data_IF_960991263903
#
_entry.id   IF_960991263903
#
_cell.length_a   1.000
_cell.length_b   1.000
_cell.length_c   1.000
_cell.angle_alpha   90.00
_cell.angle_beta   90.00
_cell.angle_gamma   90.00
#
_symmetry.space_group_name_H-M   'P 1'
#
loop_
_entity.id
_entity.type
_entity.pdbx_description
1 polymer ?
#
# COMPACT_ATOMS: atom_id res chain seq x y z
N UNK A 1 -45.72 -8.33 -50.74
CA UNK A 1 -45.75 -7.74 -49.34
C UNK A 1 -44.88 -8.83 -49.08
N UNK A 2 -43.49 -8.64 -48.42
CA UNK A 2 -42.43 -9.28 -48.21
C UNK A 2 -42.18 -8.65 -46.84
N UNK A 3 -42.04 -9.54 -46.01
CA UNK A 3 -41.56 -9.23 -44.48
C UNK A 3 -40.45 -9.13 -44.36
N UNK A 4 -39.51 -8.15 -43.64
CA UNK A 4 -38.29 -8.28 -43.38
C UNK A 4 -37.72 -9.20 -42.67
N UNK A 5 -36.80 -10.51 -43.60
CA UNK A 5 -36.09 -11.48 -42.12
C UNK A 5 -35.09 -10.30 -41.14
N UNK A 6 -35.53 -10.24 -40.47
CA UNK A 6 -34.31 -10.15 -39.10
C UNK A 6 -33.56 -11.29 -38.74
N UNK A 7 -32.29 -11.13 -38.63
CA UNK A 7 -31.43 -11.98 -38.16
C UNK A 7 -31.07 -11.90 -36.43
N UNK A 8 -31.37 -13.56 -36.43
CA UNK A 8 -31.32 -13.55 -35.00
C UNK A 8 -29.97 -12.71 -33.97
N UNK A 9 -28.78 -12.68 -34.41
CA UNK A 9 -27.93 -12.31 -34.38
C UNK A 9 -28.11 -10.90 -33.48
N UNK A 10 -29.16 -10.07 -34.59
CA UNK A 10 -29.60 -8.84 -34.35
C UNK A 10 -30.23 -8.76 -33.34
N UNK A 11 -31.32 -10.00 -33.11
CA UNK A 11 -32.47 -9.79 -31.90
C UNK A 11 -31.35 -10.30 -30.29
N UNK A 12 -30.29 -10.95 -31.02
CA UNK A 12 -29.75 -11.43 -29.01
C UNK A 12 -28.94 -10.34 -28.71
N UNK A 13 -28.02 -9.37 -29.59
CA UNK A 13 -27.73 -7.68 -29.72
C UNK A 13 -28.58 -7.01 -28.59
N UNK A 14 -30.10 -6.47 -29.34
CA UNK A 14 -30.58 -5.72 -28.73
C UNK A 14 -31.70 -6.51 -27.21
N UNK A 15 -31.85 -7.40 -27.28
CA UNK A 15 -32.06 -8.23 -25.43
C UNK A 15 -30.61 -7.82 -24.57
N UNK A 16 -29.44 -8.29 -24.89
CA UNK A 16 -28.50 -8.12 -24.55
C UNK A 16 -28.40 -6.34 -23.89
N UNK A 17 -28.21 -5.35 -25.06
CA UNK A 17 -28.31 -4.44 -24.97
C UNK A 17 -29.58 -3.81 -23.99
N UNK A 18 -30.76 -3.93 -23.89
CA UNK A 18 -31.71 -3.71 -22.95
C UNK A 18 -31.65 -4.70 -21.97
N UNK A 19 -31.59 -5.93 -21.48
CA UNK A 19 -30.87 -6.04 -20.28
C UNK A 19 -30.03 -5.47 -19.54
N UNK A 20 -28.57 -5.08 -20.32
CA UNK A 20 -28.08 -4.44 -19.51
C UNK A 20 -28.28 -2.94 -19.26
N UNK A 21 -29.04 -2.20 -19.96
CA UNK A 21 -29.46 -0.91 -19.42
C UNK A 21 -30.78 -1.13 -18.23
N UNK A 22 -31.36 -2.12 -18.39
CA UNK A 22 -32.46 -2.04 -17.25
C UNK A 22 -31.92 -2.46 -15.93
N UNK A 23 -30.19 -3.33 -15.80
CA UNK A 23 -29.63 -3.30 -14.75
C UNK A 23 -28.95 -2.11 -14.43
N UNK A 24 -28.54 -1.35 -15.32
CA UNK A 24 -27.44 -0.10 -14.85
C UNK A 24 -28.57 0.92 -13.94
N UNK A 25 -29.84 1.32 -14.47
CA UNK A 25 -31.13 1.63 -14.11
C UNK A 25 -31.27 1.14 -12.67
N UNK A 26 -31.21 -0.01 -12.95
CA UNK A 26 -31.95 -0.43 -11.34
C UNK A 26 -31.50 -0.15 -10.52
N UNK A 27 -29.64 -0.39 -10.52
CA UNK A 27 -28.79 -0.01 -9.88
C UNK A 27 -28.25 1.27 -9.27
N UNK A 28 -28.70 2.04 -10.02
CA UNK A 28 -29.13 3.48 -9.91
C UNK A 28 -30.22 4.22 -8.90
N UNK A 29 -31.39 3.63 -9.32
CA UNK A 29 -32.63 3.49 -8.25
C UNK A 29 -32.14 2.94 -6.99
N UNK A 30 -31.65 1.75 -7.19
CA UNK A 30 -31.09 1.67 -5.71
C UNK A 30 -30.45 2.05 -4.82
N UNK A 31 -29.34 3.01 -5.44
CA UNK A 31 -28.52 3.67 -4.48
C UNK A 31 -29.43 5.28 -4.37
N UNK A 32 -30.52 5.41 -5.14
CA UNK A 32 -31.21 6.78 -5.08
C UNK A 32 -31.93 6.55 -3.64
N UNK A 33 -32.78 5.17 -3.82
CA UNK A 33 -33.14 4.67 -2.08
C UNK A 33 -32.68 4.69 -0.86
N UNK A 34 -31.25 4.02 -1.02
CA UNK A 34 -30.57 4.24 0.26
C UNK A 34 -30.14 5.29 0.43
N UNK A 35 -30.08 6.71 0.04
CA UNK A 35 -30.29 7.55 0.73
C UNK A 35 -30.96 8.82 0.87
N UNK A 36 -31.80 8.21 0.71
CA UNK A 36 -33.31 8.43 1.47
C UNK A 36 -34.18 8.08 2.89
N UNK A 37 -33.64 7.05 3.07
CA UNK A 37 -33.77 6.14 4.31
C UNK A 37 -32.54 6.55 5.39
N UNK A 38 -32.12 7.30 5.59
CA UNK A 38 -31.63 7.96 6.86
C UNK A 38 -32.29 8.59 7.70
N UNK A 39 -32.19 8.35 8.73
CA UNK A 39 -32.92 9.21 9.56
C UNK A 39 -32.51 10.62 10.65
N UNK A 40 -32.86 11.47 10.66
CA UNK A 40 -32.31 12.82 11.01
C UNK A 40 -31.85 12.52 12.66
N UNK A 41 -30.84 12.59 13.25
CA UNK A 41 -30.31 12.71 14.67
C UNK A 41 -31.60 14.14 15.38
N UNK A 42 -32.03 14.01 16.65
CA UNK A 42 -32.76 14.67 17.60
C UNK A 42 -31.88 15.14 18.22
N UNK A 43 -32.26 16.51 18.56
CA UNK A 43 -31.43 17.37 19.60
C UNK A 43 -31.36 16.90 21.20
N UNK A 44 -29.69 17.35 21.96
CA UNK A 44 -29.93 16.74 22.90
C UNK A 44 -29.99 17.98 24.32
N UNK A 45 -30.70 17.99 24.89
CA UNK A 45 -31.05 19.12 25.80
C UNK A 45 -29.96 18.42 27.05
N UNK A 46 -29.25 19.58 28.00
CA UNK A 46 -28.52 20.03 28.46
C UNK A 46 -28.74 19.62 29.27
N UNK A 47 -27.58 19.10 30.52
CA UNK A 47 -27.85 19.14 32.14
C UNK A 47 -26.02 19.20 32.67
N UNK A 48 -25.73 20.19 33.79
CA UNK A 48 -24.85 20.54 34.23
C UNK A 48 -23.76 19.26 34.84
N UNK A 49 -22.64 19.98 35.00
CA UNK A 49 -21.30 19.26 35.90
C UNK A 49 -21.19 19.87 37.28
N UNK A 50 -20.80 19.22 37.75
CA UNK A 50 -19.61 19.79 39.45
C UNK A 50 -19.24 18.24 39.71
N UNK A 51 -17.84 18.53 40.11
CA UNK A 51 -16.51 19.40 40.10
C UNK A 51 -15.66 18.32 40.86
N UNK A 52 -14.21 19.20 41.04
CA UNK A 52 -12.84 18.18 41.38
C UNK A 52 -12.39 17.81 42.92
N UNK A 53 -11.29 16.61 42.37
CA UNK A 53 -10.07 17.08 41.93
C UNK A 53 -9.11 15.46 42.29
N UNK A 54 -7.84 15.37 42.79
CA UNK A 54 -6.47 16.53 42.03
C UNK A 54 -5.78 15.71 41.21
N UNK A 55 -4.76 16.83 40.53
CA UNK A 55 -4.06 16.21 39.49
C UNK A 55 -2.70 15.94 39.83
N UNK A 56 -2.39 14.31 38.52
CA UNK A 56 -1.16 14.03 38.34
C UNK A 56 -1.49 14.57 36.91
N UNK A 57 0.11 15.12 36.18
CA UNK A 57 0.32 15.31 34.97
C UNK A 57 0.22 14.26 34.03
N UNK A 58 -0.63 14.35 33.31
CA UNK A 58 -1.11 13.58 31.85
C UNK A 58 -0.97 14.38 30.64
N UNK A 59 0.07 14.23 29.81
CA UNK A 59 0.32 14.97 28.39
C UNK A 59 -1.04 14.18 27.84
N UNK A 60 -1.76 14.29 27.59
CA UNK A 60 -2.47 13.79 26.52
C UNK A 60 -3.64 14.76 26.05
N UNK A 61 -2.88 15.36 25.00
CA UNK A 61 -3.53 16.16 24.12
C UNK A 61 -4.88 15.34 23.48
N UNK A 62 -5.95 14.69 24.04
CA UNK A 62 -7.76 14.38 23.07
C UNK A 62 -7.58 15.57 22.46
N UNK A 63 -7.13 15.74 21.30
CA UNK A 63 -7.79 16.77 20.26
C UNK A 63 -9.53 16.24 20.35
N UNK A 64 -10.33 16.47 20.28
CA UNK A 64 -11.70 16.16 20.00
C UNK A 64 -11.71 16.70 18.29
N UNK A 65 -11.75 16.00 17.22
CA UNK A 65 -11.85 16.24 15.99
C UNK A 65 -13.20 16.44 16.15
N UNK A 66 -14.25 17.19 15.82
CA UNK A 66 -15.47 16.83 15.08
C UNK A 66 -15.38 16.19 14.18
N UNK A 67 -16.32 15.44 13.43
CA UNK A 67 -16.36 14.48 12.22
C UNK A 67 -16.43 15.69 10.99
N UNK A 68 -16.33 16.73 11.60
CA UNK A 68 -16.16 17.96 10.32
C UNK A 68 -14.31 18.44 9.89
N UNK A 69 -13.44 17.63 10.52
CA UNK A 69 -12.14 18.28 10.97
C UNK A 69 -11.53 17.79 9.61
N UNK A 70 -12.06 16.96 8.94
CA UNK A 70 -11.47 16.88 7.22
C UNK A 70 -11.06 17.92 6.72
N UNK A 71 -10.08 18.21 6.23
CA UNK A 71 -9.80 19.90 5.63
C UNK A 71 -11.38 20.07 4.22
N UNK A 72 -11.67 20.31 4.77
CA UNK A 72 -13.03 20.85 3.88
C UNK A 72 -12.64 21.48 2.66
N UNK A 73 -11.51 21.86 2.29
CA UNK A 73 -10.98 22.94 1.14
C UNK A 73 -10.10 22.03 0.37
N UNK A 74 -10.52 21.55 -0.91
CA UNK A 74 -10.15 20.52 -1.90
C UNK A 74 -9.16 21.17 -2.17
N UNK A 75 -8.58 22.46 -1.72
CA UNK A 75 -7.45 23.06 -2.90
C UNK A 75 -5.90 23.31 -1.88
N UNK A 76 -6.21 22.68 -0.83
CA UNK A 76 -5.40 22.18 0.76
C UNK A 76 -4.90 20.95 0.05
N UNK A 77 -5.62 19.69 -0.25
CA UNK A 77 -5.19 18.57 -0.09
C UNK A 77 -3.99 17.91 -0.81
N UNK A 78 -3.48 17.49 -1.05
CA UNK A 78 -2.92 16.98 -2.67
C UNK A 78 -3.16 16.01 -3.33
N UNK A 79 -2.88 16.52 -4.87
CA UNK A 79 -3.83 16.10 -6.02
C UNK A 79 -3.87 14.37 -5.71
N UNK A 80 -3.11 14.08 -5.31
CA UNK A 80 -3.21 12.47 -5.09
C UNK A 80 -3.86 11.44 -4.04
N UNK A 81 -4.51 12.24 -2.97
CA UNK A 81 -5.30 12.25 -2.27
C UNK A 81 -6.77 12.23 -2.42
N UNK A 82 -7.98 11.98 -1.76
CA UNK A 82 -9.17 11.96 -2.23
C UNK A 82 -9.67 12.92 -2.24
N UNK A 83 -9.74 13.69 -3.40
CA UNK A 83 -10.75 14.92 -3.59
C UNK A 83 -9.66 15.60 -3.30
N UNK A 84 -8.35 15.68 -3.42
CA UNK A 84 -7.67 16.80 -3.31
C UNK A 84 -7.20 17.53 -4.65
N UNK A 85 -7.13 18.60 -4.61
CA UNK A 85 -6.94 19.47 -6.32
C UNK A 85 -5.46 20.19 -6.10
N UNK A 86 -4.76 20.69 -4.82
CA UNK A 86 -3.24 20.75 -4.88
C UNK A 86 -2.26 20.24 -5.54
N UNK A 87 -1.56 21.17 -6.41
CA UNK A 87 -0.80 20.51 -7.74
C UNK A 87 0.84 21.18 -7.08
N UNK A 88 1.47 20.62 -7.44
CA UNK A 88 2.87 20.83 -7.26
C UNK A 88 3.28 22.09 -8.15
N UNK A 89 4.36 22.75 -7.20
CA UNK A 89 5.10 24.13 -7.96
C UNK A 89 6.02 23.38 -8.98
N UNK A 90 7.27 24.15 -9.63
CA UNK A 90 7.96 23.96 -10.01
C UNK A 90 9.47 23.87 -8.89
N UNK A 91 10.09 22.72 -8.84
CA UNK A 91 10.83 22.91 -7.83
C UNK A 91 11.84 24.22 -7.54
N UNK A 92 12.01 24.50 -6.08
CA UNK A 92 13.31 25.41 -5.90
C UNK A 92 14.32 25.11 -6.05
N UNK A 93 15.38 26.02 -6.38
CA UNK A 93 16.92 25.44 -6.80
C UNK A 93 17.54 26.37 -5.61
N UNK A 94 18.62 25.98 -5.01
CA UNK A 94 19.32 26.67 -3.88
C UNK A 94 20.46 27.54 -4.90
N UNK A 95 20.71 29.15 -4.42
CA UNK A 95 21.10 29.69 -5.33
C UNK A 95 22.80 29.73 -5.06
N UNK A 96 23.53 29.28 -4.37
CA UNK A 96 24.48 28.48 -4.05
C UNK A 96 25.30 27.63 -4.50
N UNK A 97 24.16 26.40 -5.03
CA UNK A 97 24.69 25.73 -5.39
C UNK A 97 23.94 25.01 -6.86
N UNK A 98 23.03 25.42 -6.99
CA UNK A 98 22.20 25.01 -8.31
C UNK A 98 21.06 23.88 -8.39
N UNK A 99 22.04 23.31 -6.96
CA UNK A 99 20.70 22.21 -7.07
C UNK A 99 19.18 22.47 -6.38
N UNK A 100 17.98 21.45 -6.51
CA UNK A 100 16.95 21.80 -6.33
C UNK A 100 16.91 21.24 -4.69
N UNK A 101 16.11 21.95 -4.22
CA UNK A 101 15.82 21.62 -2.44
C UNK A 101 15.20 20.14 -2.26
N UNK A 102 13.94 19.74 -3.37
CA UNK A 102 13.15 18.64 -3.05
C UNK A 102 14.12 17.46 -2.65
N UNK A 103 13.87 16.25 -1.64
CA UNK A 103 14.80 15.40 -1.35
C UNK A 103 13.71 14.05 -2.20
N UNK A 104 13.79 13.04 -3.38
CA UNK A 104 13.17 12.57 -4.39
C UNK A 104 14.20 11.19 -4.09
N UNK A 105 15.35 11.66 -3.68
CA UNK A 105 16.18 10.13 -3.92
C UNK A 105 16.91 9.68 -2.96
N UNK A 106 17.26 8.39 -2.39
CA UNK A 106 17.63 7.34 -1.31
C UNK A 106 18.79 8.04 -0.35
N UNK A 107 19.36 8.63 -1.21
CA UNK A 107 20.68 9.26 -0.99
C UNK A 107 20.40 10.82 0.02
N UNK A 108 18.86 10.99 -0.45
CA UNK A 108 18.81 12.76 -0.20
C UNK A 108 17.97 12.59 1.19
N UNK A 109 17.05 11.57 1.00
CA UNK A 109 16.89 11.44 2.83
C UNK A 109 16.40 9.78 3.20
N UNK A 110 17.53 9.23 3.76
CA UNK A 110 17.01 7.30 4.01
C UNK A 110 15.89 7.29 4.71
N UNK A 111 15.59 8.32 5.56
CA UNK A 111 14.44 7.93 6.60
C UNK A 111 12.71 7.97 6.11
N UNK A 112 12.69 8.71 4.81
CA UNK A 112 11.52 8.34 4.40
C UNK A 112 11.82 7.91 2.87
N UNK A 113 10.58 7.18 2.35
CA UNK A 113 10.35 6.64 1.42
C UNK A 113 10.02 7.35 0.21
N UNK A 114 10.04 8.70 0.61
CA UNK A 114 9.94 9.68 -0.92
C UNK A 114 8.77 9.96 -1.71
N UNK A 115 7.62 8.97 -1.41
CA UNK A 115 6.42 8.82 -2.22
C UNK A 115 5.98 10.16 -2.39
N UNK A 116 5.38 10.64 -1.11
CA UNK A 116 5.02 12.06 -1.35
C UNK A 116 5.72 13.25 -2.37
N UNK A 117 7.20 13.32 -1.57
CA UNK A 117 7.83 14.01 -2.37
C UNK A 117 8.25 13.61 -4.02
N UNK A 118 8.51 12.91 -4.11
CA UNK A 118 8.27 12.24 -5.67
C UNK A 118 6.49 12.84 -6.45
N UNK A 119 5.82 12.43 -6.01
CA UNK A 119 4.25 12.72 -6.34
C UNK A 119 3.91 14.67 -6.55
N UNK A 120 5.11 15.02 -5.64
CA UNK A 120 4.68 16.73 -5.60
C UNK A 120 6.22 17.22 -5.93
N UNK A 121 6.74 16.22 -6.89
CA UNK A 121 7.92 17.26 -8.02
C UNK A 121 7.63 17.35 -9.27
N UNK A 122 8.13 18.53 -9.89
CA UNK A 122 8.00 19.23 -10.99
C UNK A 122 9.49 20.11 -11.17
N UNK A 123 10.00 19.61 -12.10
CA UNK A 123 11.42 19.80 -12.36
C UNK A 123 11.31 21.41 -12.43
N UNK A 124 12.38 21.96 -12.33
CA UNK A 124 12.79 23.54 -12.12
C UNK A 124 12.55 24.20 -13.45
N UNK A 125 11.61 24.92 -13.94
CA UNK A 125 11.63 25.94 -14.98
C UNK A 125 10.46 24.42 -16.43
N UNK A 126 10.16 23.43 -15.33
CA UNK A 126 9.34 22.59 -16.62
C UNK A 126 7.76 23.35 -17.40
N UNK A 127 7.26 24.12 -16.85
CA UNK A 127 6.03 25.22 -16.91
C UNK A 127 7.06 25.88 -17.67
N UNK A 128 8.11 26.57 -17.62
CA UNK A 128 8.61 27.92 -18.15
C UNK A 128 8.91 28.00 -20.08
N UNK A 129 9.12 26.55 -20.62
CA UNK A 129 9.66 26.23 -21.89
C UNK A 129 8.30 25.70 -22.85
N UNK A 130 7.88 26.86 -23.62
CA UNK A 130 5.95 26.11 -24.26
C UNK A 130 6.32 24.62 -24.83
N UNK A 131 6.12 23.49 -23.87
CA UNK A 131 6.07 22.25 -24.23
C UNK A 131 7.54 21.58 -25.01
N UNK A 132 8.81 22.27 -25.21
CA UNK A 132 10.14 21.91 -25.70
C UNK A 132 10.66 21.47 -24.59
N UNK A 133 10.18 20.42 -23.59
CA UNK A 133 10.62 19.05 -23.11
C UNK A 133 11.34 17.89 -23.95
N UNK A 134 12.37 17.50 -24.02
CA UNK A 134 12.45 16.15 -24.63
C UNK A 134 11.31 15.16 -23.86
N UNK A 135 10.66 14.59 -24.53
CA UNK A 135 10.04 13.38 -24.42
C UNK A 135 10.36 12.16 -24.46
N UNK A 136 10.76 11.58 -23.22
CA UNK A 136 10.95 10.40 -22.34
C UNK A 136 10.48 9.42 -22.69
N UNK A 137 11.19 8.21 -23.20
CA UNK A 137 10.77 7.05 -23.63
C UNK A 137 11.27 6.02 -22.56
N UNK A 138 9.96 5.45 -22.04
CA UNK A 138 10.21 4.19 -20.74
C UNK A 138 9.77 3.15 -21.89
N UNK A 139 10.55 1.99 -21.51
CA UNK A 139 11.04 0.83 -23.01
C UNK A 139 10.56 -0.14 -21.23
N UNK A 140 9.34 -1.63 -21.75
CA UNK A 140 9.50 -2.25 -20.65
C UNK A 140 8.87 -3.58 -21.57
N UNK A 141 10.10 -4.22 -21.27
CA UNK A 141 10.32 -5.51 -22.74
C UNK A 141 9.14 -6.31 -21.85
N UNK A 142 8.59 -6.83 -20.72
CA UNK A 142 7.58 -7.59 -20.53
C UNK A 142 6.90 -7.61 -19.26
N UNK A 143 5.39 -8.13 -18.74
CA UNK A 143 4.99 -7.64 -18.16
C UNK A 143 4.18 -6.20 -17.79
N UNK A 144 3.72 -5.58 -17.31
CA UNK A 144 2.96 -4.42 -16.65
C UNK A 144 1.89 -4.14 -18.02
N UNK A 145 0.71 -5.08 -17.95
CA UNK A 145 -0.29 -4.71 -19.07
C UNK A 145 -0.96 -3.46 -18.77
N UNK A 146 -1.00 -3.37 -17.83
CA UNK A 146 -1.68 -2.09 -17.55
C UNK A 146 -0.59 -0.78 -17.99
N UNK A 147 0.26 -0.48 -18.20
CA UNK A 147 0.79 0.00 -18.92
C UNK A 147 0.72 0.07 -20.35
N UNK A 148 0.12 0.39 -21.06
CA UNK A 148 -0.21 0.54 -22.65
C UNK A 148 0.95 1.32 -23.27
N UNK A 149 1.11 1.00 -24.46
CA UNK A 149 1.86 1.21 -25.36
C UNK A 149 1.70 3.30 -25.06
N UNK A 150 2.32 4.67 -25.58
CA UNK A 150 1.71 5.80 -25.67
C UNK A 150 2.06 6.68 -24.64
N UNK A 151 2.18 7.69 -24.54
CA UNK A 151 1.22 8.73 -23.76
C UNK A 151 0.50 8.40 -22.69
N UNK A 152 -0.49 7.68 -23.07
CA UNK A 152 -2.21 8.10 -22.51
C UNK A 152 -1.84 7.98 -20.60
N UNK A 153 -1.38 7.12 -20.72
CA UNK A 153 -1.48 6.58 -18.72
C UNK A 153 -1.02 8.27 -18.10
N UNK A 154 0.11 8.61 -18.45
CA UNK A 154 0.77 10.29 -17.84
C UNK A 154 -0.90 10.87 -17.76
N UNK A 155 -1.33 11.04 -18.80
CA UNK A 155 -2.51 11.92 -18.76
C UNK A 155 -3.70 11.74 -18.47
N UNK A 156 -3.97 10.27 -18.36
CA UNK A 156 -4.93 9.98 -17.67
C UNK A 156 -4.99 10.32 -15.84
N UNK A 157 -3.80 9.63 -15.95
CA UNK A 157 -3.10 9.46 -14.08
C UNK A 157 -3.62 11.33 -13.92
N UNK A 158 -3.46 11.99 -14.72
CA UNK A 158 -3.28 14.05 -14.74
C UNK A 158 -1.89 13.95 -13.53
N UNK A 159 -0.42 13.31 -13.97
CA UNK A 159 0.49 13.62 -13.67
C UNK A 159 0.93 14.75 -13.91
N UNK A 160 1.47 15.78 -12.54
CA UNK A 160 2.13 16.89 -12.82
C UNK A 160 3.42 16.87 -13.88
N UNK A 161 4.25 15.77 -14.09
CA UNK A 161 5.00 15.68 -15.09
C UNK A 161 4.80 14.94 -16.45
N UNK A 162 4.28 14.70 -17.24
CA UNK A 162 3.44 14.01 -18.37
C UNK A 162 4.35 14.10 -19.67
N UNK A 163 5.78 14.49 -19.90
CA UNK A 163 6.46 14.34 -21.05
C UNK A 163 7.20 13.23 -21.17
N UNK A 164 6.49 12.08 -20.95
CA UNK A 164 6.84 10.48 -21.13
C UNK A 164 6.16 10.07 -22.14
N UNK A 165 6.46 8.57 -22.69
CA UNK A 165 5.66 7.70 -23.52
C UNK A 165 5.92 6.30 -22.79
N UNK A 166 5.43 5.31 -23.10
CA UNK A 166 5.67 3.83 -23.07
C UNK A 166 5.90 3.40 -24.22
N UNK A 167 6.61 2.12 -24.11
CA UNK A 167 7.67 1.56 -25.58
C UNK A 167 7.38 0.69 -25.00
N UNK A 168 7.22 -0.70 -26.13
CA UNK A 168 7.79 -2.10 -26.24
C UNK A 168 9.05 -2.58 -27.25
N UNK A 169 9.25 -1.63 -27.97
CA UNK A 169 10.12 -2.10 -29.00
C UNK A 169 11.74 -0.72 -28.72
N UNK A 170 12.35 -1.27 -29.02
CA UNK A 170 13.64 -0.47 -29.58
C UNK A 170 14.44 0.45 -28.40
N UNK A 171 14.92 -1.10 -27.95
CA UNK A 171 15.68 -0.16 -26.32
C UNK A 171 16.89 0.47 -26.69
N UNK A 172 17.68 0.91 -27.96
CA UNK A 172 18.77 1.52 -27.91
C UNK A 172 18.06 3.13 -28.13
N UNK A 173 16.66 3.16 -28.35
CA UNK A 173 16.17 4.09 -28.54
C UNK A 173 15.60 4.81 -26.61
N UNK A 174 15.49 3.89 -25.94
CA UNK A 174 14.76 4.30 -24.69
C UNK A 174 15.41 5.03 -23.84
N UNK A 175 14.76 6.36 -23.15
CA UNK A 175 15.30 6.79 -21.87
C UNK A 175 15.35 5.77 -20.28
N UNK A 176 14.38 5.06 -20.36
CA UNK A 176 14.65 3.68 -19.37
C UNK A 176 14.38 2.54 -20.02
N UNK A 177 14.93 1.54 -19.61
CA UNK A 177 14.84 0.08 -19.51
C UNK A 177 14.23 -0.03 -18.29
N UNK A 178 12.86 -1.09 -17.70
CA UNK A 178 12.05 -1.50 -17.15
C UNK A 178 12.51 -2.86 -17.11
N UNK A 179 13.14 -3.60 -16.11
CA UNK A 179 12.95 -5.28 -16.27
C UNK A 179 12.08 -5.89 -14.86
N UNK A 180 10.79 -6.21 -15.07
CA UNK A 180 10.10 -6.90 -13.99
C UNK A 180 10.71 -8.71 -14.03
N UNK A 181 10.51 -8.43 -12.82
CA UNK A 181 11.34 -10.03 -12.30
C UNK A 181 12.51 -10.45 -12.39
N UNK A 182 12.87 -10.36 -13.74
CA UNK A 182 14.44 -10.52 -14.29
C UNK A 182 14.85 -9.48 -15.52
N UNK A 183 16.26 -9.54 -15.71
CA UNK A 183 16.59 -9.34 -16.69
C UNK A 183 16.52 -9.61 -17.88
N UNK A 184 16.11 -9.27 -19.50
CA UNK A 184 16.45 -9.69 -20.14
C UNK A 184 17.64 -9.24 -21.02
N UNK A 185 18.35 -9.90 -21.66
CA UNK A 185 19.56 -9.66 -22.74
C UNK A 185 18.89 -8.47 -23.97
N UNK A 186 19.57 -7.17 -23.45
CA UNK A 186 19.17 -5.86 -23.95
C UNK A 186 20.13 -5.61 -24.32
N UNK A 187 20.58 -6.16 -25.48
CA UNK A 187 21.95 -5.01 -26.60
C UNK A 187 23.16 -4.41 -25.63
N UNK A 188 23.57 -3.20 -26.35
CA UNK A 188 24.35 -2.69 -25.77
C UNK A 188 23.86 -1.61 -25.14
N UNK A 189 24.08 -1.01 -24.14
CA UNK A 189 23.75 0.21 -23.03
C UNK A 189 24.19 1.72 -23.74
N UNK A 190 23.39 2.27 -23.74
CA UNK A 190 24.24 4.12 -23.89
C UNK A 190 24.44 4.80 -22.76
N UNK A 191 24.59 5.44 -22.77
CA UNK A 191 25.49 5.73 -21.49
C UNK A 191 24.55 6.48 -20.95
N UNK A 192 23.46 7.53 -21.21
CA UNK A 192 22.42 7.80 -20.56
C UNK A 192 21.27 7.75 -20.26
N UNK A 193 21.09 6.12 -20.84
CA UNK A 193 19.99 5.35 -21.02
C UNK A 193 20.04 4.60 -18.89
N UNK A 194 18.93 4.85 -18.55
CA UNK A 194 18.45 4.46 -17.04
C UNK A 194 17.96 2.33 -17.29
N UNK A 195 18.85 1.69 -16.94
CA UNK A 195 18.37 0.19 -16.19
C UNK A 195 17.45 0.45 -15.00
N UNK A 196 16.32 0.15 -14.96
CA UNK A 196 15.45 -0.15 -13.75
C UNK A 196 15.35 -1.44 -13.66
N UNK A 197 15.31 -2.11 -12.31
CA UNK A 197 15.17 -3.19 -11.70
C UNK A 197 13.71 -3.07 -10.94
N UNK A 198 12.84 -3.71 -11.30
CA UNK A 198 11.04 -3.65 -10.37
C UNK A 198 10.79 -5.38 -10.15
N UNK A 199 11.16 -5.11 -8.97
CA UNK A 199 10.64 -6.46 -8.23
C UNK A 199 9.65 -6.57 -7.02
N UNK A 200 8.29 -7.27 -6.98
CA UNK A 200 7.54 -6.98 -5.70
C UNK A 200 7.84 -8.25 -5.01
N UNK A 201 8.08 -9.32 -5.48
CA UNK A 201 8.86 -10.83 -5.10
C UNK A 201 9.88 -10.40 -3.66
N UNK A 202 9.99 -11.04 -2.87
CA UNK A 202 11.55 -10.83 -1.63
C UNK A 202 12.47 -11.38 -2.41
N UNK A 203 13.50 -11.13 -1.95
CA UNK A 203 15.06 -11.58 -2.17
C UNK A 203 14.96 -13.20 -2.50
N UNK A 204 14.26 -14.06 -1.33
CA UNK A 204 14.49 -15.46 -1.57
C UNK A 204 13.29 -15.86 -2.65
N UNK A 205 12.82 -15.14 -3.46
CA UNK A 205 11.91 -15.64 -4.48
C UNK A 205 12.09 -14.48 -5.68
N UNK A 206 13.13 -14.22 -6.00
CA UNK A 206 13.78 -13.19 -6.87
C UNK A 206 15.33 -13.63 -7.19
N UNK A 207 15.30 -13.70 -8.81
CA UNK A 207 16.54 -14.56 -9.33
C UNK A 207 17.75 -13.41 -9.34
N UNK A 208 18.89 -14.04 -8.79
CA UNK A 208 20.30 -12.99 -8.62
C UNK A 208 20.25 -12.20 -10.21
N UNK A 209 20.69 -10.83 -9.86
CA UNK A 209 21.07 -10.03 -11.34
C UNK A 209 22.34 -10.43 -11.56
N UNK A 210 22.35 -10.56 -12.87
CA UNK A 210 23.98 -11.38 -13.24
C UNK A 210 24.21 -10.38 -14.20
N UNK A 211 25.87 -10.11 -14.18
CA UNK A 211 26.05 -9.10 -14.93
C UNK A 211 25.59 -7.86 -15.93
N UNK A 212 24.46 -7.63 -14.63
CA UNK A 212 23.74 -5.79 -15.33
C UNK A 212 24.15 -4.84 -14.45
N UNK A 213 24.35 -3.57 -15.39
CA UNK A 213 24.35 -2.08 -14.22
C UNK A 213 23.32 -1.86 -14.35
N UNK A 214 22.66 -1.71 -13.11
CA UNK A 214 21.61 -1.25 -12.21
C UNK A 214 21.65 0.26 -12.12
N UNK A 215 20.94 0.70 -12.63
CA UNK A 215 20.98 2.41 -12.23
C UNK A 215 19.83 2.58 -11.14
N UNK A 216 18.77 2.53 -11.39
CA UNK A 216 17.57 2.18 -10.24
C UNK A 216 16.52 0.95 -10.06
N UNK A 217 16.18 1.30 -9.02
CA UNK A 217 15.78 0.06 -8.19
C UNK A 217 13.85 0.30 -7.75
N UNK A 218 12.74 -0.18 -8.51
CA UNK A 218 11.62 0.05 -8.04
C UNK A 218 11.08 -1.59 -7.38
N UNK A 219 11.05 -0.78 -5.79
CA UNK A 219 10.43 -2.18 -5.29
C UNK A 219 10.10 -1.95 -3.84
N UNK A 220 9.28 -3.23 -3.01
CA UNK A 220 8.73 -2.76 -2.22
C UNK A 220 9.60 -2.05 -0.74
N UNK A 221 10.85 -1.83 -1.10
CA UNK A 221 12.02 -1.33 0.14
C UNK A 221 11.35 0.18 0.17
N UNK A 222 11.54 0.83 1.47
CA UNK A 222 11.79 2.44 1.27
C UNK A 222 13.36 2.87 0.91
N UNK A 223 14.13 2.20 1.05
CA UNK A 223 15.23 2.72 0.11
C UNK A 223 15.54 2.40 -1.21
N UNK A 224 14.43 1.85 -2.42
CA UNK A 224 14.45 1.94 -3.62
C UNK A 224 14.02 3.01 -4.31
N UNK A 225 14.72 3.44 -5.37
CA UNK A 225 14.96 4.71 -6.07
C UNK A 225 13.37 5.13 -6.35
N UNK A 226 12.42 4.14 -7.02
CA UNK A 226 11.37 4.33 -6.90
C UNK A 226 10.58 3.62 -5.91
N UNK A 227 9.83 3.45 -4.80
CA UNK A 227 9.14 2.85 -4.16
C UNK A 227 8.42 2.33 -4.48
N UNK A 228 7.89 0.89 -4.34
CA UNK A 228 6.62 0.38 -5.53
C UNK A 228 6.11 -0.27 -4.06
N UNK A 229 5.27 -0.15 -2.72
CA UNK A 229 4.36 -0.64 -1.74
C UNK A 229 3.28 -0.89 -2.40
N UNK A 230 2.99 -2.10 -1.66
CA UNK A 230 1.42 -2.89 -1.74
C UNK A 230 0.49 -1.82 -1.78
N UNK A 231 0.55 -0.92 -0.71
CA UNK A 231 -0.41 -0.24 -0.43
C UNK A 231 0.88 0.78 0.50
N UNK A 232 -0.23 2.15 0.68
CA UNK A 232 0.69 3.06 0.84
C UNK A 232 -0.37 3.95 2.18
N UNK A 233 -0.26 4.11 3.51
CA UNK A 233 -0.26 4.49 4.50
C UNK A 233 -0.53 5.72 4.51
N UNK A 234 -1.62 7.36 4.50
CA UNK A 234 -1.19 8.84 4.80
C UNK A 234 -2.28 9.43 5.42
N UNK A 235 -2.02 9.53 6.43
CA UNK A 235 -2.54 10.49 8.04
C UNK A 235 -3.24 11.90 6.93
N UNK A 236 -4.35 12.30 6.84
CA UNK A 236 -4.61 13.66 6.57
C UNK A 236 -3.84 14.51 7.64
N UNK A 237 -3.78 14.40 8.65
CA UNK A 237 -3.21 15.52 9.56
C UNK A 237 -1.82 14.44 10.86
N UNK A 238 -0.98 14.86 10.14
CA UNK A 238 -0.24 13.45 11.25
C UNK A 238 0.03 13.92 12.52
N UNK A 239 -0.65 14.74 13.27
CA UNK A 239 -0.76 15.08 14.50
C UNK A 239 -1.99 14.45 14.98
N UNK A 240 -2.74 13.95 14.28
CA UNK A 240 -3.84 13.07 14.61
C UNK A 240 -3.83 11.49 14.05
N UNK A 241 -3.41 10.76 14.89
CA UNK A 241 -3.22 9.64 14.34
C UNK A 241 -4.53 8.87 15.00
N UNK A 242 -5.27 9.11 16.13
CA UNK A 242 -6.30 8.47 16.49
C UNK A 242 -7.75 9.31 16.86
N UNK A 243 -8.92 8.77 16.47
CA UNK A 243 -9.91 9.44 16.56
C UNK A 243 -10.67 8.68 17.60
N UNK A 244 -11.91 9.02 18.14
CA UNK A 244 -12.79 7.98 18.95
C UNK A 244 -13.98 7.45 18.36
N UNK A 245 -14.32 6.33 17.95
CA UNK A 245 -15.09 5.44 17.40
C UNK A 245 -16.38 5.34 17.85
N UNK A 246 -17.13 5.30 17.00
CA UNK A 246 -18.97 4.95 17.66
C UNK A 246 -19.17 3.43 17.27
N UNK A 247 -18.46 2.84 16.16
CA UNK A 247 -18.34 1.17 16.07
C UNK A 247 -17.93 0.62 16.66
N UNK A 248 -18.46 -0.60 17.26
CA UNK A 248 -17.89 -1.68 18.21
C UNK A 248 -17.35 -2.63 16.95
N UNK A 249 -15.93 -2.94 16.65
CA UNK A 249 -15.10 -3.64 15.48
C UNK A 249 -15.74 -5.12 16.57
N UNK A 250 -16.07 -5.17 18.04
CA UNK A 250 -15.88 -6.47 18.15
C UNK A 250 -17.23 -7.08 17.97
N UNK A 251 -17.98 -6.55 17.75
CA UNK A 251 -19.70 -7.22 18.32
C UNK A 251 -20.06 -8.28 17.28
N UNK A 252 -20.96 -9.00 17.63
CA UNK A 252 -21.20 -10.31 16.89
C UNK A 252 -20.41 -10.86 16.90
N UNK A 253 -18.40 -10.80 16.64
CA UNK A 253 -17.41 -11.55 16.39
C UNK A 253 -17.56 -12.49 17.47
N UNK A 254 -17.79 -14.03 16.84
CA UNK A 254 -17.38 -15.39 17.67
C UNK A 254 -16.32 -15.88 17.77
N UNK A 255 -15.63 -15.74 16.08
CA UNK A 255 -14.55 -17.00 15.96
C UNK A 255 -13.10 -15.95 15.93
N UNK A 256 -12.06 -16.57 16.39
CA UNK A 256 -10.90 -16.28 17.30
C UNK A 256 -10.37 -15.68 15.76
N UNK A 257 -9.01 -16.49 15.25
CA UNK A 257 -8.28 -16.25 14.08
C UNK A 257 -8.49 -16.54 13.27
N UNK A 258 -8.45 -16.32 11.77
CA UNK A 258 -8.60 -16.53 10.64
C UNK A 258 -7.30 -16.69 9.84
N UNK A 259 -6.72 -17.73 8.96
CA UNK A 259 -5.65 -17.38 8.36
C UNK A 259 -5.71 -17.78 6.66
N UNK A 260 -5.62 -17.15 5.67
CA UNK A 260 -5.44 -17.39 4.66
C UNK A 260 -4.21 -17.65 3.99
N UNK A 261 -4.20 -19.09 3.72
CA UNK A 261 -2.54 -19.26 3.03
C UNK A 261 -2.74 -20.54 2.28
N UNK A 262 -2.10 -20.48 1.43
CA UNK A 262 -1.65 -21.56 0.27
C UNK A 262 -0.51 -22.01 -0.19
N UNK A 263 0.88 -21.48 0.21
CA UNK A 263 2.01 -21.39 0.58
C UNK A 263 2.50 -21.93 1.28
N UNK A 264 2.65 -23.85 1.60
CA UNK A 264 2.67 -24.27 2.65
C UNK A 264 4.69 -24.52 2.73
N UNK A 265 4.89 -23.64 2.59
CA UNK A 265 6.64 -24.23 2.40
C UNK A 265 7.48 -23.16 2.11
N UNK A 266 6.95 -21.82 3.29
CA UNK A 266 7.53 -20.43 3.35
C UNK A 266 9.15 -20.52 3.55
N UNK A 267 9.67 -19.43 3.34
CA UNK A 267 11.16 -19.16 4.00
C UNK A 267 10.99 -18.43 5.27
N UNK A 268 10.30 -18.75 6.39
CA UNK A 268 10.66 -18.26 7.25
C UNK A 268 9.35 -19.43 8.24
N UNK A 269 9.38 -18.80 9.31
CA UNK A 269 8.86 -19.75 10.43
C UNK A 269 7.28 -20.11 10.60
N UNK A 270 6.20 -19.34 9.53
CA UNK A 270 4.93 -18.93 9.72
C UNK A 270 3.80 -20.20 10.15
N UNK A 271 4.47 -21.12 9.31
CA UNK A 271 4.01 -22.53 9.56
C UNK A 271 4.02 -23.04 11.08
N UNK A 272 4.58 -23.18 11.74
CA UNK A 272 5.06 -23.21 12.84
C UNK A 272 4.42 -22.38 13.55
N UNK A 273 4.90 -21.36 13.92
CA UNK A 273 4.58 -20.61 14.58
C UNK A 273 2.48 -20.55 14.42
N UNK A 274 1.82 -20.59 13.28
CA UNK A 274 0.38 -20.43 13.23
C UNK A 274 -0.54 -21.69 14.30
N UNK A 275 0.72 -23.34 13.97
CA UNK A 275 0.34 -24.35 14.39
C UNK A 275 0.97 -24.29 15.63
N UNK A 276 1.78 -23.95 16.55
CA UNK A 276 1.62 -23.55 17.92
C UNK A 276 0.90 -23.00 18.47
N UNK A 277 0.64 -21.40 17.92
CA UNK A 277 -0.44 -20.12 18.26
C UNK A 277 -2.02 -21.34 18.35
N UNK A 278 -2.33 -22.27 17.55
CA UNK A 278 -3.81 -23.35 17.50
C UNK A 278 -3.50 -24.20 18.36
N UNK A 279 -2.73 -24.52 18.95
CA UNK A 279 -2.75 -25.19 20.66
C UNK A 279 -3.95 -24.27 21.47
N UNK A 280 -3.41 -22.91 21.96
CA UNK A 280 -3.54 -22.06 22.43
C UNK A 280 -5.08 -20.91 22.54
N UNK A 281 -4.97 -20.94 21.45
CA UNK A 281 -6.59 -20.49 20.21
C UNK A 281 -7.05 -20.93 18.74
N UNK A 282 -8.55 -20.90 18.59
CA UNK A 282 -8.53 -20.86 17.78
C UNK A 282 -8.20 -20.38 16.66
N UNK A 283 -7.53 -20.94 15.69
CA UNK A 283 -6.86 -20.63 14.78
C UNK A 283 -7.47 -21.59 13.48
N UNK A 284 -8.08 -21.10 12.69
CA UNK A 284 -9.53 -21.57 11.59
C UNK A 284 -8.37 -20.82 10.05
N UNK A 285 -7.87 -21.98 9.52
CA UNK A 285 -6.82 -22.12 8.14
C UNK A 285 -7.38 -22.25 6.97
N UNK A 286 -7.81 -21.30 6.05
CA UNK A 286 -7.96 -21.43 4.84
C UNK A 286 -7.18 -21.28 3.64
N UNK A 287 -7.28 -22.38 2.77
CA UNK A 287 -6.55 -22.19 1.54
C UNK A 287 -5.93 -23.68 1.28
N UNK A 288 -4.67 -23.79 0.84
CA UNK A 288 -4.12 -25.12 0.42
C UNK A 288 -3.12 -25.80 1.69
N UNK A 289 -3.15 -25.01 2.72
CA UNK A 289 -2.34 -25.41 3.74
C UNK A 289 -3.28 -25.85 4.80
N UNK A 290 -4.81 -25.48 4.91
CA UNK A 290 -5.58 -25.89 5.78
C UNK A 290 -7.00 -26.99 5.47
N UNK A 291 -7.83 -27.15 6.47
CA UNK A 291 -8.98 -27.80 5.66
C UNK A 291 -10.00 -26.95 5.70
N UNK A 292 -10.15 -25.50 5.57
CA UNK A 292 -10.93 -25.11 5.35
C UNK A 292 -10.50 -24.52 3.76
N UNK A 293 -11.78 -23.68 3.01
CA UNK A 293 -11.82 -23.42 1.98
C UNK A 293 -11.63 -22.00 1.80
N UNK A 294 -11.17 -21.26 0.86
CA UNK A 294 -11.33 -19.66 0.71
C UNK A 294 -10.84 -19.93 -0.76
N UNK A 295 -11.37 -20.65 -1.98
CA UNK A 295 -11.12 -19.67 -3.23
C UNK A 295 -10.89 -18.66 -3.86
N UNK A 296 -10.54 -18.43 -4.34
CA UNK A 296 -9.88 -16.88 -4.93
C UNK A 296 -11.58 -16.52 -5.69
N UNK A 297 -12.00 -17.51 -6.14
CA UNK A 297 -13.44 -16.94 -7.30
C UNK A 297 -14.42 -16.60 -6.15
N UNK A 298 -14.24 -16.90 -4.84
CA UNK A 298 -15.25 -16.28 -3.94
C UNK A 298 -14.17 -15.29 -2.63
N UNK A 299 -13.31 -14.67 -3.13
CA UNK A 299 -12.51 -13.77 -2.20
C UNK A 299 -13.47 -12.76 -1.44
N UNK A 300 -14.29 -12.37 -1.98
CA UNK A 300 -15.50 -11.64 -1.53
C UNK A 300 -16.13 -12.02 -0.31
N UNK A 301 -16.61 -13.02 -0.54
CA UNK A 301 -17.65 -13.95 0.82
C UNK A 301 -16.48 -14.63 1.70
N UNK A 302 -15.26 -14.91 1.41
CA UNK A 302 -14.59 -15.11 2.69
C UNK A 302 -13.76 -13.33 2.97
N UNK A 303 -14.18 -12.30 2.38
CA UNK A 303 -13.98 -11.22 3.30
C UNK A 303 -14.71 -10.97 3.71
N UNK A 304 -16.14 -11.09 3.33
CA UNK A 304 -17.35 -10.65 4.44
C UNK A 304 -17.74 -11.58 5.73
N UNK A 305 -17.09 -12.50 5.42
CA UNK A 305 -17.03 -13.55 6.55
C UNK A 305 -15.92 -13.50 7.30
N UNK A 306 -14.57 -12.85 6.72
CA UNK A 306 -13.41 -11.77 8.18
C UNK A 306 -14.04 -11.13 8.92
N UNK A 307 -14.93 -10.00 8.38
CA UNK A 307 -15.24 -8.71 8.89
C UNK A 307 -16.35 -8.59 9.95
N UNK A 308 -17.31 -10.08 9.76
CA UNK A 308 -18.22 -10.63 10.23
C UNK A 308 -18.32 -11.19 11.56
N UNK A 309 -17.00 -12.56 11.34
CA UNK A 309 -17.04 -13.49 12.27
C UNK A 309 -15.68 -13.53 13.12
N UNK A 310 -14.90 -12.68 12.54
CA UNK A 310 -13.51 -13.21 12.88
C UNK A 310 -12.90 -11.51 13.84
N UNK A 311 -12.20 -11.63 15.01
CA UNK A 311 -11.80 -10.85 15.82
C UNK A 311 -10.28 -10.08 14.95
N UNK A 312 -9.71 -11.46 14.42
CA UNK A 312 -8.60 -11.56 14.25
C UNK A 312 -7.87 -12.16 13.08
N UNK A 313 -6.73 -11.85 11.95
CA UNK A 313 -6.20 -12.13 11.14
C UNK A 313 -4.67 -12.59 11.11
N UNK A 314 -4.23 -13.61 10.42
CA UNK A 314 -2.96 -13.90 10.10
C UNK A 314 -2.15 -13.36 8.87
N UNK A 315 -2.00 -12.32 9.45
CA UNK A 315 -1.24 -11.66 7.87
C UNK A 315 0.01 -11.81 8.11
N UNK A 316 0.53 -13.25 8.09
CA UNK A 316 1.87 -13.90 7.83
C UNK A 316 2.47 -14.05 6.49
N UNK A 317 3.81 -12.94 6.27
CA UNK A 317 4.18 -12.76 4.83
C UNK A 317 5.34 -14.19 4.87
N UNK A 318 5.13 -14.68 3.86
CA UNK A 318 6.38 -15.97 3.57
C UNK A 318 7.78 -15.91 3.87
N UNK A 319 8.52 -14.97 3.89
CA UNK A 319 10.18 -14.56 4.31
C UNK A 319 9.91 -13.37 5.07
N UNK A 320 10.90 -13.44 6.28
CA UNK A 320 11.21 -12.19 6.70
C UNK A 320 12.17 -11.87 6.37
N UNK A 321 11.68 -10.28 5.59
CA UNK A 321 12.47 -9.42 4.84
C UNK A 321 12.62 -8.12 5.29
N UNK A 322 13.60 -7.31 5.61
CA UNK A 322 13.32 -5.63 5.49
C UNK A 322 12.13 -4.92 4.09
N UNK A 323 11.02 -4.28 5.27
CA UNK A 323 10.34 -4.03 4.51
C UNK A 323 9.12 -4.37 3.55
N UNK A 324 9.44 -5.62 3.65
CA UNK A 324 8.75 -7.13 2.97
C UNK A 324 7.27 -6.88 3.87
N UNK A 325 6.20 -6.70 3.36
CA UNK A 325 4.71 -5.85 3.86
C UNK A 325 3.90 -6.34 2.45
N UNK A 326 3.31 -6.98 2.34
CA UNK A 326 2.14 -6.93 1.36
C UNK A 326 0.28 -7.28 1.31
N UNK A 327 -0.09 -7.60 0.49
CA UNK A 327 -1.41 -7.37 0.18
C UNK A 327 -2.25 -8.13 1.71
N UNK A 328 -1.27 -9.10 1.91
CA UNK A 328 -1.72 -10.09 3.45
C UNK A 328 -2.00 -9.10 4.79
N UNK A 329 -1.26 -7.90 4.72
CA UNK A 329 -0.90 -7.02 6.05
C UNK A 329 -2.38 -5.94 4.66
N UNK A 330 -1.98 -5.36 4.28
CA UNK A 330 -2.81 -3.94 4.16
C UNK A 330 -4.32 -4.54 3.65
N UNK A 331 -4.42 -5.21 2.55
CA UNK A 331 -5.78 -5.77 2.06
C UNK A 331 -6.58 -5.90 2.85
N UNK A 332 -5.87 -7.31 2.79
CA UNK A 332 -7.11 -8.85 3.33
C UNK A 332 -6.64 -8.20 5.09
N UNK A 333 -5.84 -7.77 5.86
CA UNK A 333 -5.89 -7.09 7.15
C UNK A 333 -6.63 -5.66 7.43
N UNK A 334 -5.66 -4.44 7.25
CA UNK A 334 -6.31 -3.11 7.44
C UNK A 334 -7.59 -2.96 6.69
N UNK A 335 -7.73 -3.64 5.45
CA UNK A 335 -9.13 -3.22 4.44
C UNK A 335 -9.98 -3.95 5.03
N UNK A 336 -10.20 -4.75 5.93
CA UNK A 336 -11.38 -4.83 6.92
C UNK A 336 -11.61 -4.66 8.75
N UNK A 337 -12.80 -4.86 9.02
CA UNK A 337 -12.96 -5.24 10.53
C UNK A 337 -12.56 -5.82 11.19
N UNK A 338 -10.97 -6.76 11.04
CA UNK A 338 -10.17 -7.32 11.32
C UNK A 338 -9.42 -7.13 12.33
N UNK A 339 -8.46 -7.48 13.31
CA UNK A 339 -7.15 -6.82 13.74
C UNK A 339 -6.00 -7.48 13.04
N UNK A 340 -5.02 -7.52 12.46
CA UNK A 340 -3.95 -8.15 11.70
C UNK A 340 -3.36 -8.24 13.06
N UNK A 341 -2.46 -9.63 12.93
CA UNK A 341 -0.94 -9.98 13.70
C UNK A 341 -0.44 -10.69 12.39
N UNK A 342 0.78 -9.80 12.57
CA UNK A 342 1.72 -9.83 11.63
C UNK A 342 2.75 -10.32 11.72
N UNK A 343 4.07 -10.95 10.70
CA UNK A 343 5.22 -11.84 10.81
C UNK A 343 5.53 -11.31 9.41
N UNK A 344 6.66 -11.04 9.64
CA UNK A 344 7.58 -10.81 7.91
C UNK A 344 8.46 -9.72 7.81
N UNK A 345 7.92 -8.75 7.84
CA UNK A 345 9.06 -7.62 8.04
C UNK A 345 9.40 -7.08 9.22
N UNK A 346 10.38 -6.61 9.49
CA UNK A 346 11.06 -5.69 11.02
C UNK A 346 9.81 -5.04 11.66
N UNK A 347 9.54 -4.96 13.17
CA UNK A 347 8.84 -4.36 13.93
C UNK A 347 8.70 -2.91 13.55
N UNK A 348 10.22 -2.41 13.36
CA UNK A 348 10.21 -0.98 13.08
C UNK A 348 9.53 -0.75 11.10
N UNK A 349 9.43 -1.71 10.67
CA UNK A 349 9.39 -1.25 9.11
C UNK A 349 7.62 -1.37 9.14
N UNK A 350 7.23 -2.18 9.83
CA UNK A 350 5.51 -2.40 9.94
C UNK A 350 4.99 -0.91 10.79
N UNK A 351 5.51 -0.58 11.86
CA UNK A 351 5.38 1.02 12.67
C UNK A 351 5.86 2.05 11.46
N UNK A 352 7.07 2.29 10.63
CA UNK A 352 6.69 3.04 9.80
C UNK A 352 5.60 2.80 8.24
N UNK A 353 5.07 1.58 8.32
CA UNK A 353 4.36 1.43 7.00
C UNK A 353 2.40 1.51 7.14
N UNK A 354 2.24 1.48 8.82
CA UNK A 354 1.33 1.01 9.17
C UNK A 354 0.55 2.38 10.11
N UNK A 355 -0.71 2.26 9.66
CA UNK A 355 -1.55 3.15 10.85
C UNK A 355 -0.88 3.26 12.58
N UNK A 356 -0.85 4.21 12.93
CA UNK A 356 -0.57 3.38 14.65
C UNK A 356 -1.31 2.81 15.28
N UNK A 357 -0.75 1.61 15.92
CA UNK A 357 -1.83 0.87 16.87
C UNK A 357 -2.92 0.02 15.85
N UNK A 358 -2.42 0.08 14.69
CA UNK A 358 -3.06 -0.64 14.05
C UNK A 358 -3.50 -2.35 14.26
N UNK A 359 -2.70 -2.83 14.42
CA UNK A 359 -1.96 -3.99 14.35
C UNK A 359 -1.31 -4.91 15.50
N UNK A 360 -0.96 -6.43 15.76
CA UNK A 360 -0.33 -7.15 16.51
C UNK A 360 0.92 -7.56 16.36
N UNK A 361 2.06 -7.27 16.36
CA UNK A 361 3.57 -8.15 16.23
C UNK A 361 3.71 -9.02 17.08
N UNK A 362 4.11 -10.39 16.33
CA UNK A 362 4.60 -11.25 17.10
C UNK A 362 5.62 -11.51 17.28
N UNK A 363 6.83 -10.83 17.05
CA UNK A 363 8.10 -10.40 18.37
C UNK A 363 7.77 -9.49 19.16
N UNK A 364 6.20 -9.18 19.52
CA UNK A 364 6.40 -8.23 20.59
C UNK A 364 5.86 -8.93 22.00
N UNK A 365 5.88 -10.91 21.52
CA UNK A 365 5.37 -11.82 22.36
C UNK A 365 6.87 -12.58 22.74
N UNK A 366 6.70 -13.51 23.85
CA UNK A 366 8.08 -14.41 23.97
C UNK A 366 7.48 -15.54 23.52
N UNK A 367 6.70 -15.78 23.11
CA UNK A 367 5.83 -16.86 22.60
C UNK A 367 4.56 -17.08 21.72
N UNK A 368 4.00 -18.38 21.04
CA UNK A 368 2.48 -18.07 20.72
C UNK A 368 1.91 -18.33 21.68
N UNK A 369 2.18 -19.13 22.65
CA UNK A 369 1.13 -18.88 24.33
C UNK A 369 0.98 -17.58 24.43
N UNK A 370 2.14 -16.92 24.89
CA UNK A 370 1.69 -15.52 25.40
C UNK A 370 1.02 -14.66 24.66
N UNK A 371 1.20 -15.11 22.91
CA UNK A 371 0.53 -13.92 21.82
C UNK A 371 -1.44 -14.43 22.57
N UNK A 372 -1.35 -16.00 22.34
CA UNK A 372 -2.62 -16.18 22.67
C UNK A 372 -3.30 -15.89 23.90
N UNK A 373 -2.75 -15.74 25.08
CA UNK A 373 -3.27 -15.02 26.04
C UNK A 373 -3.70 -13.75 26.16
N UNK A 374 -2.55 -12.87 25.21
CA UNK A 374 -2.97 -11.71 24.90
C UNK A 374 -4.40 -11.73 24.19
N UNK A 375 -4.69 -12.29 23.22
CA UNK A 375 -5.61 -12.42 22.14
C UNK A 375 -7.15 -12.57 22.91
N UNK A 376 -6.87 -13.61 23.72
CA UNK A 376 -8.13 -13.74 25.09
C UNK A 376 -8.54 -12.78 25.69
N UNK A 377 -7.31 -11.86 26.23
CA UNK A 377 -7.54 -10.53 26.92
C UNK A 377 -8.53 -9.87 26.44
N UNK A 378 -7.96 -9.61 24.91
CA UNK A 378 -8.47 -8.85 24.26
C UNK A 378 -10.35 -8.96 23.66
N UNK A 379 -10.44 -10.45 23.53
CA UNK A 379 -11.50 -10.81 23.07
C UNK A 379 -12.36 -10.94 24.39
N UNK A 380 -12.10 -10.70 25.60
CA UNK A 380 -13.23 -10.36 26.59
C UNK A 380 -13.08 -9.21 26.92
N UNK A 381 -12.46 -7.83 26.05
CA UNK A 381 -12.56 -6.67 26.63
C UNK A 381 -12.48 -5.87 24.85
N UNK A 382 -14.05 -5.20 25.08
CA UNK A 382 -14.17 -4.65 23.72
C UNK A 382 -13.52 -3.48 23.93
N UNK A 383 -13.21 -2.76 24.69
CA UNK A 383 -12.84 -1.47 24.55
C UNK A 383 -11.21 -1.59 24.42
N UNK A 384 -10.65 -2.45 24.34
CA UNK A 384 -9.67 -2.62 24.73
C UNK A 384 -9.07 -3.28 22.74
N UNK A 385 -9.50 -4.33 22.80
CA UNK A 385 -9.66 -4.36 21.11
C UNK A 385 -10.10 -3.63 20.55
N UNK A 386 -11.54 -2.10 20.59
CA UNK A 386 -11.70 -1.40 19.67
C UNK A 386 -10.55 -0.54 19.58
N UNK A 387 -9.70 -0.41 20.59
CA UNK A 387 -8.75 0.81 20.53
C UNK A 387 -7.73 0.52 19.54
N UNK A 388 -7.57 -0.52 19.08
CA UNK A 388 -6.70 -0.95 17.86
C UNK A 388 -7.55 -0.54 16.40
N UNK A 389 -8.76 0.34 16.36
CA UNK A 389 -9.46 0.89 15.26
C UNK A 389 -9.29 2.10 15.44
N UNK A 390 -8.97 3.05 16.43
CA UNK A 390 -9.09 4.28 16.26
C UNK A 390 -8.21 5.20 15.16
N UNK A 391 -7.14 4.43 14.23
CA UNK A 391 -6.87 5.44 12.96
C UNK A 391 -7.55 5.12 11.93
N UNK A 392 -8.66 4.38 11.80
CA UNK A 392 -9.82 4.55 11.22
C UNK A 392 -10.36 6.07 11.45
N UNK A 393 -10.61 6.67 9.99
CA UNK A 393 -10.79 8.16 9.57
C UNK A 393 -9.67 8.91 9.98
N UNK A 394 -8.65 8.54 9.98
CA UNK A 394 -7.30 9.40 10.25
C UNK A 394 -6.28 9.81 8.90
N UNK A 395 -7.05 9.31 7.72
CA UNK A 395 -6.29 8.98 6.93
C UNK A 395 -6.82 8.46 5.74
N UNK A 396 -5.66 7.81 4.17
CA UNK A 396 -6.25 7.06 3.55
C UNK A 396 -5.33 5.97 2.97
N UNK A 397 -5.54 4.99 2.25
CA UNK A 397 -4.48 4.16 1.31
C UNK A 397 -4.32 5.32 0.36
N UNK A 398 -3.18 5.68 -0.01
CA UNK A 398 -2.81 6.62 -1.44
C UNK A 398 -2.66 5.84 -2.52
N UNK A 399 -3.25 6.33 -3.80
CA UNK A 399 -2.39 5.55 -5.29
C UNK A 399 -1.09 6.07 -5.58
N UNK A 400 0.04 5.52 -5.52
CA UNK A 400 1.24 6.25 -5.58
C UNK A 400 1.89 6.67 -7.06
N UNK A 401 0.80 6.75 -8.04
CA UNK A 401 0.89 6.63 -9.08
C UNK A 401 2.12 6.86 -9.59
N UNK A 402 2.83 5.17 -9.40
CA UNK A 402 3.92 4.75 -10.16
C UNK A 402 4.83 5.30 -11.33
N UNK A 403 3.88 5.50 -12.17
CA UNK A 403 4.33 5.83 -13.95
C UNK A 403 4.79 7.45 -14.03
N UNK A 404 3.50 8.35 -13.07
CA UNK A 404 4.02 9.57 -12.62
C UNK A 404 4.95 10.17 -11.90
N UNK A 405 5.56 9.68 -10.86
CA UNK A 405 6.62 9.14 -10.29
C UNK A 405 7.93 8.83 -10.94
N UNK A 406 7.71 7.74 -11.81
CA UNK A 406 8.92 7.29 -12.83
C UNK A 406 8.94 8.44 -13.76
N UNK A 407 8.42 9.04 -14.38
CA UNK A 407 8.25 9.82 -15.56
C UNK A 407 9.11 11.83 -14.95
N UNK A 408 8.36 11.79 -13.87
CA UNK A 408 8.85 12.81 -12.95
C UNK A 408 10.59 12.91 -12.42
N UNK A 409 10.53 11.53 -12.00
CA UNK A 409 12.02 11.27 -11.87
C UNK A 409 12.90 11.44 -13.15
N UNK A 410 12.83 10.68 -14.30
CA UNK A 410 13.55 11.05 -15.66
C UNK A 410 13.88 12.42 -16.02
N UNK A 411 12.79 13.36 -15.24
CA UNK A 411 13.05 14.60 -15.45
C UNK A 411 13.80 15.73 -15.02
N UNK A 412 14.68 14.45 -13.74
CA UNK A 412 15.30 15.22 -12.44
C UNK A 412 16.01 15.58 -13.17
N UNK A 413 17.21 16.64 -12.80
CA UNK A 413 18.24 16.60 -12.81
C UNK A 413 19.28 16.65 -11.77
N UNK A 414 19.77 14.90 -12.29
CA UNK A 414 20.36 14.68 -10.98
C UNK A 414 21.99 13.59 -12.13
N UNK A 415 23.08 13.82 -11.73
CA UNK A 415 23.85 12.99 -12.23
C UNK A 415 23.74 11.57 -11.84
N UNK A 416 24.20 10.82 -13.23
CA UNK A 416 23.95 9.53 -13.45
C UNK A 416 24.11 8.36 -12.25
N UNK A 417 23.59 7.79 -11.92
CA UNK A 417 24.42 6.79 -10.59
C UNK A 417 24.12 5.09 -11.39
N UNK A 418 24.77 4.35 -10.24
CA UNK A 418 24.13 2.92 -10.45
C UNK A 418 24.54 1.98 -9.11
N UNK A 419 24.37 1.00 -8.83
CA UNK A 419 24.58 0.03 -7.93
C UNK A 419 26.04 -0.48 -8.13
N UNK A 420 26.75 -1.07 -7.29
CA UNK A 420 28.15 -1.23 -7.60
C UNK A 420 28.02 -2.88 -7.47
N UNK A 421 27.37 -3.34 -6.52
CA UNK A 421 26.40 -4.58 -6.60
C UNK A 421 24.55 -4.57 -6.05
N UNK A 422 24.07 -4.68 -7.07
CA UNK A 422 22.53 -4.38 -6.60
C UNK A 422 22.03 -5.92 -5.91
N UNK A 423 22.70 -6.59 -6.34
CA UNK A 423 22.77 -8.04 -5.21
C UNK A 423 23.12 -7.88 -3.79
N UNK A 424 24.21 -6.86 -3.27
CA UNK A 424 24.62 -6.62 -2.11
C UNK A 424 23.77 -6.18 -1.52
N UNK A 425 23.31 -5.09 -2.25
CA UNK A 425 21.52 -4.06 -1.86
C UNK A 425 20.96 -5.57 -1.70
N UNK A 426 19.96 -5.69 -2.87
CA UNK A 426 18.85 -6.90 -2.69
C UNK A 426 19.12 -7.73 -1.70
N UNK A 427 19.81 -8.39 -1.66
CA UNK A 427 19.96 -9.80 -1.10
C UNK A 427 20.96 -10.07 -0.22
N UNK A 428 22.03 -9.07 0.04
CA UNK A 428 22.83 -9.15 1.55
C UNK A 428 22.75 -9.35 2.79
N UNK A 429 23.93 -9.36 2.98
CA UNK A 429 23.37 -9.90 5.15
C UNK A 429 22.49 -9.04 5.72
N UNK A 430 21.77 -9.25 6.31
CA UNK A 430 20.72 -8.35 7.13
C UNK A 430 19.45 -7.91 6.40
N UNK A 431 19.35 -8.28 5.36
CA UNK A 431 18.41 -7.77 4.64
C UNK A 431 17.36 -8.87 4.29
N UNK A 432 17.46 -10.09 4.62
CA UNK A 432 16.49 -11.07 5.42
C UNK A 432 16.82 -12.22 6.30
N UNK A 433 15.64 -12.34 6.79
CA UNK A 433 16.30 -13.61 8.10
C UNK A 433 15.52 -14.97 7.64
N UNK A 434 15.84 -16.18 8.43
CA UNK A 434 15.70 -17.12 8.73
C UNK A 434 14.83 -17.75 9.74
N UNK A 435 15.51 -16.34 10.64
CA UNK A 435 14.69 -16.85 12.25
C UNK A 435 13.79 -16.16 12.11
N UNK A 436 13.59 -15.47 13.50
CA UNK A 436 12.54 -14.10 14.08
C UNK A 436 13.54 -12.88 13.70
N UNK A 437 13.01 -11.70 13.86
CA UNK A 437 14.53 -10.52 14.03
C UNK A 437 14.65 -10.27 15.23
N UNK A 438 13.90 -10.84 16.26
CA UNK A 438 14.22 -10.49 18.03
C UNK A 438 15.77 -11.42 17.81
N UNK A 439 15.50 -12.94 17.44
CA UNK A 439 16.56 -13.40 17.39
C UNK A 439 18.11 -13.37 16.27
N UNK A 440 17.77 -12.92 15.29
CA UNK A 440 18.62 -11.99 14.71
C UNK A 440 19.09 -10.98 15.18
N UNK A 441 18.63 -9.92 15.81
CA UNK A 441 19.03 -8.59 16.30
C UNK A 441 19.85 -9.02 17.75
N UNK A 442 19.80 -10.30 18.42
CA UNK A 442 20.33 -10.69 19.45
C UNK A 442 22.14 -11.02 18.64
N UNK A 443 21.87 -12.02 17.92
CA UNK A 443 23.10 -12.59 17.17
C UNK A 443 24.05 -11.72 16.29
N UNK A 444 23.79 -10.46 16.41
CA UNK A 444 24.13 -9.24 15.22
C UNK A 444 25.63 -8.74 16.09
N UNK A 445 26.20 -9.02 15.66
CA UNK A 445 27.71 -8.21 16.19
C UNK A 445 27.50 -6.49 16.64
N UNK A 446 27.50 -6.27 17.59
CA UNK A 446 27.61 -4.80 17.95
C UNK A 446 28.35 -4.47 17.02
N UNK A 447 28.27 -3.26 16.41
CA UNK A 447 29.50 -2.66 15.57
C UNK A 447 29.72 -1.60 16.07
N UNK A 448 30.32 -1.66 17.19
CA UNK A 448 31.16 -0.38 17.99
C UNK A 448 31.73 0.65 17.13
#
# INVERSE_FOLDING_TARGET
MGFPRFSLKRYFFYVLCLTGTLLVLLNLLQDDIWHSMRPHPAQPQSVRAAGDGPKVLNINGTASLNENSIDLDPSRRPWYMKGGTRRPYPAIRTRNTGKRLAQLWPEEDAYDDRVTNQLMFVPPDYNKTNGQHQLKKIMISHGMAEAKVGPEIFFQQRCPVNTCTIVRDNPDSADLILFKDYITHVGRRSYDQVWMLYFLECPYHTQSVKSALINWTATYRRDSDIVAPYERWQYYDSSVMQIPQTFNYAANKTKKVAWFVSNCHPRNQRMHYARELSKYIQVDIYGACGSLRCPRSQSQTCFDMLDEDYKFYLAFENSNCKDYITEKFFVNGLGHNVLPIVMGAHPTDYARSAPYRSYIHVDEFESPKELAEYLHRLDRDDDLYNSYFRWKGTGEFINTFFWCRVCAMLHDDRPPKYYKDVNEWWRGDGVCTTSSWREHDLTRPQTT
#
